data_IF_804084137838
#
_entry.id   IF_804084137838
#
_cell.length_a   1.000
_cell.length_b   1.000
_cell.length_c   1.000
_cell.angle_alpha   90.00
_cell.angle_beta   90.00
_cell.angle_gamma   90.00
#
_symmetry.space_group_name_H-M   'P 1'
#
loop_
_entity.id
_entity.type
_entity.pdbx_description
1 polymer ?
#
# COMPACT_ATOMS: atom_id res chain seq x y z
N UNK A 1 13.14 34.26 69.36
CA UNK A 1 11.82 33.36 69.52
C UNK A 1 11.35 32.88 68.24
N UNK A 2 10.86 31.58 67.98
CA UNK A 2 10.79 30.36 68.85
C UNK A 2 11.17 29.42 67.85
N UNK A 3 11.82 28.16 68.38
CA UNK A 3 11.87 27.14 67.57
C UNK A 3 10.94 25.86 68.09
N UNK A 4 10.66 25.26 67.06
CA UNK A 4 9.75 24.04 67.43
C UNK A 4 9.66 23.27 65.66
N UNK A 5 10.74 21.79 66.02
CA UNK A 5 11.14 20.87 65.22
C UNK A 5 9.46 19.95 65.15
N UNK A 6 9.97 19.11 64.03
CA UNK A 6 9.77 17.49 64.38
C UNK A 6 8.28 17.02 63.31
N UNK A 7 8.93 16.07 62.41
CA UNK A 7 8.00 14.43 62.76
C UNK A 7 7.42 14.94 60.56
N UNK A 8 7.49 13.83 59.61
CA UNK A 8 7.56 12.93 59.97
C UNK A 8 7.97 12.16 58.57
N UNK A 9 8.67 11.12 58.16
CA UNK A 9 8.57 10.62 56.59
C UNK A 9 7.27 9.81 56.25
N UNK A 10 6.52 9.82 55.42
CA UNK A 10 5.90 8.71 55.06
C UNK A 10 6.29 8.32 53.02
N UNK A 11 7.32 7.68 52.87
CA UNK A 11 6.67 6.99 51.46
C UNK A 11 5.81 6.35 50.99
N UNK A 12 5.07 6.82 49.95
CA UNK A 12 4.32 6.08 49.16
C UNK A 12 5.26 5.81 47.97
N UNK A 13 5.21 4.90 47.19
CA UNK A 13 5.86 4.54 46.36
C UNK A 13 4.44 3.92 45.51
N UNK A 14 3.52 4.80 44.41
CA UNK A 14 2.56 4.33 44.31
C UNK A 14 2.91 3.40 43.00
N UNK A 15 3.32 2.30 42.95
CA UNK A 15 3.38 1.55 41.03
C UNK A 15 2.25 1.36 40.73
N UNK A 16 2.49 1.36 39.37
CA UNK A 16 1.45 0.59 38.69
C UNK A 16 -0.54 1.03 38.73
N UNK A 17 -0.04 1.81 37.47
CA UNK A 17 -1.26 1.00 36.34
C UNK A 17 -0.86 1.67 34.89
N UNK A 18 0.52 1.16 34.01
CA UNK A 18 1.09 1.13 33.05
C UNK A 18 -0.32 -0.04 32.59
N UNK A 19 -1.49 0.60 31.76
CA UNK A 19 -2.89 -0.24 31.46
C UNK A 19 -1.72 -0.74 29.82
N UNK A 20 -1.91 -2.05 29.83
CA UNK A 20 -1.03 -3.16 29.06
C UNK A 20 -2.38 -2.71 28.39
N UNK A 21 -2.53 -2.13 27.47
CA UNK A 21 -3.39 -2.16 26.46
C UNK A 21 -3.44 -3.26 25.68
N UNK A 22 -4.24 -4.38 26.20
CA UNK A 22 -4.52 -5.84 25.54
C UNK A 22 -4.41 -6.01 23.92
N UNK A 23 -3.38 -6.67 23.99
CA UNK A 23 -2.49 -6.76 22.36
C UNK A 23 -3.51 -8.27 21.72
N UNK A 24 -4.33 -7.76 21.51
CA UNK A 24 -5.22 -9.58 21.40
C UNK A 24 -7.13 -8.53 20.94
N UNK A 25 -7.14 -8.33 19.56
CA UNK A 25 -8.23 -8.73 18.35
C UNK A 25 -8.11 -7.38 17.08
N UNK A 26 -6.78 -7.66 16.65
CA UNK A 26 -6.85 -6.81 15.67
C UNK A 26 -7.33 -8.03 14.81
N UNK A 27 -8.37 -8.29 13.47
CA UNK A 27 -8.93 -8.99 12.85
C UNK A 27 -7.57 -9.11 11.34
N UNK A 28 -7.10 -10.72 11.00
CA UNK A 28 -6.19 -10.63 10.12
C UNK A 28 -6.37 -9.87 9.03
N UNK A 29 -5.42 -9.45 8.20
CA UNK A 29 -5.38 -8.64 7.52
C UNK A 29 -5.71 -9.60 6.08
N UNK A 30 -5.85 -10.91 6.24
CA UNK A 30 -6.26 -12.28 5.34
C UNK A 30 -7.91 -11.91 4.92
N UNK A 31 -8.57 -11.14 5.88
CA UNK A 31 -9.96 -10.68 6.04
C UNK A 31 -10.29 -9.61 4.96
N UNK A 32 -8.94 -9.03 4.57
CA UNK A 32 -9.32 -7.39 3.85
C UNK A 32 -9.66 -8.50 2.77
N UNK A 33 -10.93 -7.62 1.88
CA UNK A 33 -11.17 -7.73 0.96
C UNK A 33 -10.30 -6.82 0.11
N UNK A 34 -9.32 -7.04 -0.39
CA UNK A 34 -8.50 -6.46 -1.15
C UNK A 34 -9.13 -5.83 -2.50
N UNK A 35 -9.76 -6.70 -3.01
CA UNK A 35 -9.87 -6.62 -4.42
C UNK A 35 -11.33 -5.67 -4.57
N UNK A 36 -11.00 -4.86 -5.88
CA UNK A 36 -11.94 -4.06 -5.74
C UNK A 36 -11.57 -2.64 -4.56
N UNK A 37 -10.59 -2.55 -3.75
CA UNK A 37 -10.47 -1.41 -3.35
C UNK A 37 -9.49 -0.06 -4.49
N UNK A 38 -9.70 1.05 -3.95
CA UNK A 38 -9.37 1.95 -5.31
C UNK A 38 -8.21 2.40 -4.72
N UNK A 39 -6.99 2.86 -5.12
CA UNK A 39 -5.67 3.52 -5.10
C UNK A 39 -5.92 4.37 -3.93
N UNK A 40 -7.28 5.29 -3.98
CA UNK A 40 -7.25 6.18 -2.93
C UNK A 40 -7.40 5.34 -1.47
N UNK A 41 -8.59 4.67 -1.45
CA UNK A 41 -8.66 4.01 0.00
C UNK A 41 -7.23 3.00 0.48
N UNK A 42 -6.64 2.88 -0.61
CA UNK A 42 -5.46 2.28 -0.05
C UNK A 42 -4.37 3.10 0.28
N UNK A 43 -4.48 4.61 0.08
CA UNK A 43 -4.02 5.54 0.46
C UNK A 43 -4.24 5.92 2.25
N UNK A 44 -5.83 5.93 2.03
CA UNK A 44 -6.50 6.54 3.42
C UNK A 44 -6.13 5.31 4.26
N UNK A 45 -6.11 3.55 4.00
CA UNK A 45 -5.83 2.45 4.87
C UNK A 45 -4.71 2.72 5.65
N UNK A 46 -3.66 3.14 4.79
CA UNK A 46 -1.74 3.36 4.45
C UNK A 46 -1.75 4.23 6.05
N UNK A 47 -2.31 5.29 6.31
CA UNK A 47 -2.14 6.51 7.33
C UNK A 47 -3.26 5.69 8.08
N UNK A 48 -3.97 6.06 8.28
CA UNK A 48 -5.33 5.51 9.21
C UNK A 48 -5.49 4.96 9.61
N UNK A 49 -5.89 3.27 8.84
CA UNK A 49 -6.22 2.41 9.05
C UNK A 49 -7.58 2.28 8.89
N UNK A 50 -8.58 1.39 9.77
CA UNK A 50 -9.99 1.20 9.93
C UNK A 50 -10.37 1.18 11.04
N UNK A 51 -10.41 1.80 12.04
CA UNK A 51 -10.92 1.86 13.63
C UNK A 51 -12.04 0.74 13.56
N UNK A 52 -12.84 1.00 13.04
CA UNK A 52 -14.69 0.80 12.97
C UNK A 52 -14.29 -1.02 12.38
N UNK A 53 -13.04 -1.44 12.18
CA UNK A 53 -12.78 -2.88 11.88
C UNK A 53 -11.78 -3.35 12.79
N UNK A 54 -11.50 -2.54 13.54
CA UNK A 54 -9.95 -3.05 14.49
C UNK A 54 -8.90 -3.06 13.59
N UNK A 55 -8.68 -2.64 12.37
CA UNK A 55 -7.97 -2.49 11.65
C UNK A 55 -6.51 -0.98 12.16
N UNK A 56 -5.16 -1.85 12.49
CA UNK A 56 -4.22 -0.38 12.22
C UNK A 56 -4.19 -0.01 10.85
N UNK A 57 -3.31 1.08 11.00
CA UNK A 57 -2.78 1.59 9.34
C UNK A 57 -1.68 1.08 9.17
N UNK A 58 -1.90 0.64 7.73
CA UNK A 58 -0.85 -0.52 6.77
C UNK A 58 0.60 0.25 7.26
N UNK A 59 0.95 0.61 7.49
CA UNK A 59 2.64 1.49 7.76
C UNK A 59 2.91 0.95 8.86
N UNK A 60 2.18 0.11 9.77
CA UNK A 60 2.30 0.00 10.53
C UNK A 60 2.04 -1.52 11.08
N UNK A 61 1.33 -2.46 9.91
CA UNK A 61 1.79 -3.82 9.61
C UNK A 61 3.06 -4.75 9.30
N UNK A 62 3.30 -5.85 9.87
CA UNK A 62 4.28 -6.49 9.54
C UNK A 62 3.94 -7.57 9.12
N UNK A 63 5.50 -8.52 8.09
CA UNK A 63 5.36 -9.80 7.68
C UNK A 63 4.55 -10.59 8.74
N UNK A 64 4.58 -10.69 9.70
CA UNK A 64 4.14 -11.42 10.90
C UNK A 64 2.59 -11.52 11.02
N UNK A 65 1.86 -10.15 10.23
CA UNK A 65 0.63 -10.06 11.11
C UNK A 65 0.03 -10.84 9.46
N UNK A 66 0.52 -11.61 8.77
CA UNK A 66 -0.04 -12.31 7.42
C UNK A 66 0.13 -13.63 7.77
N UNK A 67 -1.04 -14.14 7.78
CA UNK A 67 -0.87 -16.29 7.66
C UNK A 67 0.11 -16.50 6.32
N UNK A 68 1.26 -17.73 6.75
CA UNK A 68 1.90 -17.69 5.33
C UNK A 68 1.44 -18.30 4.36
N UNK A 69 0.06 -18.65 4.71
CA UNK A 69 -0.52 -20.04 3.46
C UNK A 69 -1.00 -18.37 2.17
N UNK A 70 -1.01 -17.20 2.86
CA UNK A 70 -1.93 -15.81 2.63
C UNK A 70 -1.39 -15.74 1.59
N UNK A 71 -1.34 -14.79 0.18
CA UNK A 71 -0.82 -13.48 -0.66
C UNK A 71 -0.58 -12.15 -0.52
N UNK A 72 -0.90 -12.08 1.28
CA UNK A 72 -1.09 -10.70 1.49
C UNK A 72 0.31 -10.00 1.68
N UNK A 73 1.12 -10.95 2.20
CA UNK A 73 2.92 -10.10 2.66
C UNK A 73 2.95 -10.12 1.15
N UNK A 74 2.54 -9.77 -0.01
CA UNK A 74 3.23 -9.50 -1.43
C UNK A 74 2.70 -8.90 -1.85
N UNK A 75 0.84 -8.70 -1.11
CA UNK A 75 0.00 -7.26 -1.38
C UNK A 75 0.49 -6.06 -0.73
N UNK A 76 1.04 -6.07 0.66
CA UNK A 76 1.42 -5.29 1.29
C UNK A 76 3.12 -4.74 0.71
N UNK A 77 3.80 -5.61 0.12
CA UNK A 77 4.66 -5.35 -0.87
C UNK A 77 4.25 -4.30 -2.32
N UNK A 78 3.64 -4.72 -2.44
CA UNK A 78 2.98 -3.82 -3.58
C UNK A 78 2.19 -2.11 -3.00
N UNK A 79 1.12 -2.31 -1.69
CA UNK A 79 0.86 -1.17 -1.40
C UNK A 79 2.24 -0.04 -1.12
N UNK A 80 3.34 -0.93 -0.44
CA UNK A 80 4.68 -0.31 0.24
C UNK A 80 4.83 0.64 -1.31
N UNK A 81 5.20 -0.02 -2.45
CA UNK A 81 5.67 0.43 -3.17
C UNK A 81 4.69 1.79 -3.76
N UNK A 82 3.35 1.44 -4.22
CA UNK A 82 2.33 2.07 -4.49
C UNK A 82 2.83 3.73 -3.56
N UNK A 83 2.87 4.06 -2.21
CA UNK A 83 2.99 4.92 -1.28
C UNK A 83 4.08 5.31 -1.21
N UNK A 84 5.48 4.59 -1.93
CA UNK A 84 6.49 5.33 -2.07
C UNK A 84 6.61 6.36 -3.20
N UNK A 85 5.77 5.92 -3.86
CA UNK A 85 5.55 6.76 -5.58
C UNK A 85 5.08 7.74 -5.30
N UNK A 86 3.96 7.84 -4.57
CA UNK A 86 3.09 9.00 -3.77
C UNK A 86 3.84 9.82 -3.13
N UNK A 87 4.71 9.19 -2.47
CA UNK A 87 5.73 9.99 -1.43
C UNK A 87 6.75 10.72 -2.13
N UNK A 88 7.22 10.30 -3.29
CA UNK A 88 8.46 10.70 -4.08
C UNK A 88 8.18 12.49 -4.74
N UNK A 89 6.57 11.83 -5.32
CA UNK A 89 6.14 13.62 -5.92
C UNK A 89 5.67 14.25 -4.83
N UNK A 90 5.17 13.86 -3.77
CA UNK A 90 5.04 15.07 -2.69
C UNK A 90 5.86 15.43 -2.07
N UNK A 91 7.18 14.81 -2.04
CA UNK A 91 8.55 15.61 -1.97
C UNK A 91 8.91 16.57 -3.07
N UNK A 92 9.22 15.81 -3.84
CA UNK A 92 8.84 16.84 -4.87
C UNK A 92 8.26 18.25 -5.26
N UNK A 93 7.52 18.29 -4.80
CA UNK A 93 6.16 19.23 -4.83
C UNK A 93 5.93 19.80 -3.67
N UNK A 94 7.27 19.13 -2.72
CA UNK A 94 7.64 20.26 -1.46
C UNK A 94 6.39 20.05 -0.23
N UNK A 95 5.20 19.59 -0.52
CA UNK A 95 3.81 18.82 0.42
C UNK A 95 4.15 17.74 1.25
N UNK A 96 5.04 16.92 1.21
CA UNK A 96 5.29 15.90 2.26
C UNK A 96 5.24 15.77 3.74
N UNK A 97 4.42 15.29 4.21
CA UNK A 97 4.51 15.66 5.66
C UNK A 97 4.46 14.07 6.54
N UNK A 98 4.82 13.92 7.50
CA UNK A 98 5.29 12.58 8.02
C UNK A 98 3.99 12.08 8.97
N UNK A 99 3.53 12.84 9.73
CA UNK A 99 2.33 12.74 10.32
C UNK A 99 1.55 13.79 10.09
N UNK A 100 0.74 13.41 9.17
CA UNK A 100 -0.14 14.30 8.39
C UNK A 100 -1.65 13.62 8.88
N UNK A 101 -2.53 14.46 9.17
CA UNK A 101 -3.94 14.63 9.57
C UNK A 101 -4.63 14.03 8.46
N UNK A 102 -5.80 13.85 8.35
CA UNK A 102 -6.85 13.24 7.21
C UNK A 102 -7.35 14.29 5.72
N UNK A 103 -7.16 15.58 6.19
CA UNK A 103 -7.38 16.70 4.84
C UNK A 103 -6.00 16.53 4.73
N UNK A 104 -4.81 16.78 5.12
CA UNK A 104 -3.49 16.70 4.61
C UNK A 104 -3.24 15.77 3.79
N UNK A 105 -3.65 14.23 4.02
CA UNK A 105 -3.55 13.01 3.83
C UNK A 105 -4.36 13.55 2.29
N UNK A 106 -5.62 13.57 2.41
CA UNK A 106 -6.19 14.02 1.14
C UNK A 106 -6.10 15.20 0.34
N UNK A 107 -5.28 16.09 0.18
CA UNK A 107 -4.57 17.30 -0.52
C UNK A 107 -3.45 16.71 -0.92
N UNK A 108 -3.02 15.65 -0.40
CA UNK A 108 -0.94 15.35 -0.64
C UNK A 108 -1.75 14.27 -1.82
N UNK A 109 -2.87 13.48 -1.76
CA UNK A 109 -3.29 12.80 -3.19
C UNK A 109 -3.68 13.53 -4.27
N UNK A 110 -4.52 14.09 -3.94
CA UNK A 110 -5.55 15.02 -5.13
C UNK A 110 -3.98 15.87 -5.53
N UNK A 111 -2.73 16.50 -4.62
CA UNK A 111 -1.77 17.36 -6.06
C UNK A 111 -1.20 16.34 -6.59
N UNK A 112 -0.78 14.86 -5.93
CA UNK A 112 -0.34 13.88 -6.89
C UNK A 112 -0.66 13.47 -7.56
N UNK A 113 -2.47 13.17 -7.60
CA UNK A 113 -3.18 12.41 -8.84
C UNK A 113 -3.28 12.86 -10.28
N UNK A 114 -2.51 13.85 -10.94
CA UNK A 114 -1.87 14.22 -12.03
C UNK A 114 -0.60 13.59 -12.50
N UNK A 115 -0.06 13.68 -11.60
CA UNK A 115 1.27 12.93 -11.49
C UNK A 115 1.35 11.44 -12.17
N UNK A 116 0.09 10.38 -11.13
CA UNK A 116 0.03 9.16 -10.39
C UNK A 116 -0.90 8.97 -12.28
N UNK A 117 -1.39 9.26 -12.98
CA UNK A 117 -2.26 9.67 -13.92
C UNK A 117 -1.12 9.14 -15.32
N UNK A 118 -0.64 10.15 -15.51
CA UNK A 118 0.30 10.64 -16.42
C UNK A 118 1.37 9.10 -16.35
N UNK A 119 1.99 8.77 -15.12
CA UNK A 119 2.88 7.61 -15.06
C UNK A 119 2.20 6.26 -15.39
N UNK A 120 0.78 6.31 -15.21
CA UNK A 120 0.08 5.03 -15.30
C UNK A 120 -0.38 5.20 -16.90
N UNK A 121 -0.64 6.14 -17.28
CA UNK A 121 -0.64 6.11 -18.96
C UNK A 121 0.77 5.75 -19.69
N UNK A 122 1.54 6.32 -19.62
CA UNK A 122 2.79 5.93 -19.39
C UNK A 122 3.11 4.73 -20.22
N UNK A 123 2.84 4.12 -18.66
CA UNK A 123 3.65 2.17 -18.52
C UNK A 123 1.88 1.75 -19.38
N UNK A 124 0.97 2.11 -19.31
CA UNK A 124 -0.12 1.55 -20.28
C UNK A 124 -0.15 1.42 -21.48
N UNK A 125 0.51 2.64 -22.17
CA UNK A 125 0.61 2.81 -23.26
C UNK A 125 1.79 2.22 -23.67
N UNK A 126 3.08 2.16 -23.18
CA UNK A 126 3.82 0.88 -23.05
C UNK A 126 3.69 -0.36 -23.72
N UNK A 127 2.22 -1.04 -22.84
CA UNK A 127 2.03 -2.24 -22.99
C UNK A 127 1.01 -2.69 -23.99
N UNK A 128 0.81 -1.76 -25.22
CA UNK A 128 -0.10 -1.48 -26.00
C UNK A 128 -1.82 -1.80 -25.52
N UNK A 129 -2.24 -1.63 -24.01
CA UNK A 129 -3.17 -1.45 -23.23
C UNK A 129 -4.05 0.12 -23.51
N UNK A 130 -4.97 -0.01 -23.88
CA UNK A 130 -5.65 0.82 -23.89
C UNK A 130 -6.02 1.14 -22.14
N UNK A 131 -5.86 3.30 -22.34
CA UNK A 131 -5.57 3.51 -20.82
C UNK A 131 -7.12 3.85 -20.27
N UNK A 132 -7.55 3.24 -19.18
CA UNK A 132 -9.21 3.33 -18.30
C UNK A 132 -8.54 5.27 -18.67
N UNK A 133 -10.06 5.52 -19.48
CA UNK A 133 -10.72 7.22 -18.77
C UNK A 133 -11.27 7.23 -17.35
N UNK A 134 -10.35 8.03 -16.93
CA UNK A 134 -11.21 7.95 -15.82
C UNK A 134 -10.12 8.88 -14.41
N UNK A 135 -10.60 8.91 -13.10
CA UNK A 135 -9.64 9.42 -11.79
C UNK A 135 -8.98 8.50 -11.69
N UNK A 136 -8.05 8.88 -11.24
CA UNK A 136 -6.33 7.96 -11.12
C UNK A 136 -7.04 7.23 -9.25
N UNK A 137 -8.04 8.27 -8.79
CA UNK A 137 -8.20 7.41 -7.38
C UNK A 137 -9.45 6.63 -7.20
N UNK A 138 -9.85 5.92 -8.43
CA UNK A 138 -10.87 5.10 -8.60
C UNK A 138 -10.90 4.00 -9.31
N UNK A 139 -9.22 4.44 -9.99
CA UNK A 139 -8.47 2.79 -10.53
C UNK A 139 -8.08 1.91 -9.29
N UNK A 140 -8.46 0.65 -9.56
CA UNK A 140 -7.98 -0.94 -9.05
C UNK A 140 -6.56 -0.20 -8.37
N UNK A 141 -6.20 -0.64 -7.52
CA UNK A 141 -5.19 -0.25 -6.45
C UNK A 141 -3.67 -1.28 -7.41
N UNK A 142 -4.69 -2.72 -7.29
CA UNK A 142 -3.87 -4.11 -7.34
C UNK A 142 -3.25 -3.34 -8.86
N UNK A 143 -4.50 -3.03 -9.90
CA UNK A 143 -4.05 -3.29 -11.52
C UNK A 143 -2.87 -1.95 -11.84
N UNK A 144 -3.13 -1.11 -11.03
CA UNK A 144 -2.40 -0.07 -11.12
C UNK A 144 -0.71 -0.42 -10.25
N UNK A 145 -0.48 -1.53 -9.19
CA UNK A 145 0.76 -1.54 -8.50
C UNK A 145 1.08 -2.85 -9.79
N UNK A 146 0.36 -3.76 -10.05
CA UNK A 146 0.94 -4.57 -11.18
C UNK A 146 1.25 -3.75 -12.65
N UNK A 147 1.31 -2.88 -13.31
CA UNK A 147 1.71 -1.99 -13.95
C UNK A 147 2.67 -1.12 -13.52
N UNK A 148 2.49 -0.51 -12.99
CA UNK A 148 3.54 0.44 -12.72
C UNK A 148 4.69 -0.18 -12.00
N UNK A 149 4.61 -1.24 -11.42
CA UNK A 149 5.90 -1.83 -11.07
C UNK A 149 6.78 -2.19 -11.53
N UNK A 150 8.33 -2.28 -11.32
CA UNK A 150 9.39 -2.53 -12.70
C UNK A 150 9.46 -4.03 -12.63
N UNK A 151 9.45 -4.69 -11.47
CA UNK A 151 10.00 -6.07 -11.63
C UNK A 151 8.69 -6.49 -12.13
N UNK A 152 7.50 -5.93 -11.57
CA UNK A 152 5.98 -7.05 -13.00
C UNK A 152 5.65 -6.74 -14.24
N UNK A 153 6.56 -5.37 -14.54
CA UNK A 153 6.88 -5.18 -16.07
C UNK A 153 7.80 -5.82 -17.15
N UNK A 154 8.91 -6.23 -16.29
CA UNK A 154 9.71 -6.78 -16.66
C UNK A 154 9.76 -8.49 -16.65
N UNK A 155 8.70 -8.70 -15.42
CA UNK A 155 8.00 -10.40 -16.02
C UNK A 155 7.08 -10.45 -17.09
N UNK A 156 6.50 -9.56 -17.46
CA UNK A 156 5.51 -9.41 -18.31
C UNK A 156 5.96 -8.85 -19.86
N UNK A 157 6.99 -8.26 -20.22
CA UNK A 157 7.43 -8.57 -21.27
C UNK A 157 8.40 -9.28 -21.68
N UNK A 158 8.62 -10.24 -20.25
CA UNK A 158 9.48 -11.79 -21.22
C UNK A 158 8.43 -12.89 -21.41
N UNK A 159 7.29 -12.77 -20.50
CA UNK A 159 5.95 -13.75 -20.89
C UNK A 159 5.36 -13.06 -22.17
N UNK A 160 5.27 -11.97 -22.64
CA UNK A 160 4.51 -12.05 -23.92
C UNK A 160 5.04 -12.32 -25.16
N UNK A 161 7.01 -12.22 -24.68
CA UNK A 161 7.81 -12.51 -26.05
C UNK A 161 7.49 -13.63 -26.13
N UNK A 162 7.86 -14.62 -25.32
CA UNK A 162 7.65 -16.32 -24.90
C UNK A 162 6.02 -16.80 -25.53
N UNK A 163 5.03 -16.09 -25.49
CA UNK A 163 3.89 -16.43 -26.18
C UNK A 163 3.83 -16.27 -27.72
N UNK A 164 4.35 -15.20 -28.22
CA UNK A 164 4.59 -14.31 -29.38
C UNK A 164 5.46 -15.46 -29.89
N UNK A 165 6.25 -15.89 -29.13
CA UNK A 165 7.19 -16.93 -29.88
C UNK A 165 6.65 -18.17 -30.29
N UNK A 166 5.89 -19.30 -29.13
CA UNK A 166 5.04 -20.00 -28.82
C UNK A 166 3.95 -19.84 -29.85
N UNK A 167 3.51 -18.72 -30.12
CA UNK A 167 2.67 -18.96 -31.48
C UNK A 167 2.75 -18.54 -32.64
N UNK A 168 4.11 -18.22 -33.18
CA UNK A 168 4.68 -18.25 -34.72
C UNK A 168 5.23 -19.37 -34.58
N UNK A 169 5.85 -20.04 -33.66
CA UNK A 169 6.53 -21.61 -33.96
C UNK A 169 4.64 -22.54 -34.23
N UNK A 170 4.09 -22.37 -33.53
CA UNK A 170 2.57 -23.67 -33.98
C UNK A 170 2.10 -23.01 -35.28
N UNK A 171 1.98 -21.90 -35.84
CA UNK A 171 1.53 -21.23 -37.22
C UNK A 171 2.66 -21.91 -38.13
N UNK A 172 4.01 -22.13 -37.67
CA UNK A 172 4.94 -22.61 -38.46
C UNK A 172 4.65 -24.46 -38.88
N UNK A 173 4.67 -24.69 -38.15
CA UNK A 173 4.06 -26.48 -37.84
C UNK A 173 2.91 -26.53 -38.56
N UNK A 174 1.95 -26.14 -38.63
CA UNK A 174 0.49 -25.85 -39.11
C UNK A 174 0.42 -25.75 -40.37
N UNK A 175 1.63 -24.89 -41.07
CA UNK A 175 1.37 -24.90 -42.45
C UNK A 175 2.29 -25.63 -42.93
N UNK A 176 3.47 -26.23 -42.69
CA UNK A 176 4.29 -27.34 -43.20
C UNK A 176 3.44 -28.90 -43.03
N UNK A 177 2.16 -28.99 -42.71
CA UNK A 177 1.36 -30.44 -42.16
C UNK A 177 0.46 -30.08 -43.34
N UNK A 178 0.28 -28.87 -43.94
CA UNK A 178 -0.83 -29.01 -44.96
C UNK A 178 -0.07 -28.49 -46.28
N UNK A 179 0.93 -29.14 -46.71
CA UNK A 179 1.75 -28.81 -47.47
C UNK A 179 2.63 -30.21 -48.11
#
# INVERSE_FOLDING_TARGET
ERERTGGAAASEAASSEAGEVEASDAIPLSQHDWRGMKTYDVWILWHFGNAGRGHKPFKQVRGTDFSPATSDGRRLSDVRYLIKVIDREARALSIYNSDLDKEEADFIYQQCENFLIEEYERVTRLRGLEATEGRFSELSWMTVSDLMRPSKQAAWISQSASRKSQSASRKRKRNERLT
#
